data_IF_716534984793
#
_entry.id   IF_716534984793
#
_cell.length_a   1.000
_cell.length_b   1.000
_cell.length_c   1.000
_cell.angle_alpha   90.00
_cell.angle_beta   90.00
_cell.angle_gamma   90.00
#
_symmetry.space_group_name_H-M   'P 1'
#
loop_
_entity.id
_entity.type
_entity.pdbx_description
1 polymer ?
#
# COMPACT_ATOMS: atom_id res chain seq x y z
N UNK A 1 44.04 -5.94 -24.21
CA UNK A 1 42.87 -4.33 -23.55
C UNK A 1 41.63 -5.67 -23.70
N UNK A 2 40.65 -5.55 -22.67
CA UNK A 2 39.78 -6.54 -22.09
C UNK A 2 38.96 -5.89 -22.28
N UNK A 3 37.86 -6.69 -23.36
CA UNK A 3 36.76 -6.53 -24.36
C UNK A 3 35.58 -6.24 -22.84
N UNK A 4 35.10 -4.49 -22.97
CA UNK A 4 34.33 -5.42 -22.11
C UNK A 4 32.92 -5.28 -23.18
N UNK A 5 32.40 -6.45 -22.55
CA UNK A 5 31.18 -6.69 -23.44
C UNK A 5 30.17 -5.71 -23.46
N UNK A 6 29.18 -5.46 -24.45
CA UNK A 6 27.94 -4.56 -24.31
C UNK A 6 26.72 -5.18 -23.62
N UNK A 7 26.95 -6.46 -23.35
CA UNK A 7 26.03 -7.08 -22.21
C UNK A 7 25.90 -6.38 -21.17
N UNK A 8 26.83 -5.88 -20.51
CA UNK A 8 26.67 -5.19 -19.51
C UNK A 8 26.27 -3.75 -19.69
N UNK A 9 25.44 -3.16 -20.61
CA UNK A 9 25.18 -1.95 -21.14
C UNK A 9 23.42 -1.93 -20.93
N UNK A 10 22.81 -3.30 -20.82
CA UNK A 10 21.55 -3.47 -21.14
C UNK A 10 20.72 -3.72 -19.57
N UNK A 11 21.70 -4.01 -18.79
CA UNK A 11 21.23 -4.44 -17.31
C UNK A 11 21.19 -3.26 -16.00
N UNK A 12 21.80 -1.85 -16.97
CA UNK A 12 21.65 -0.53 -15.92
C UNK A 12 20.58 0.30 -16.65
N UNK A 13 19.55 -0.39 -16.83
CA UNK A 13 18.38 0.22 -17.71
C UNK A 13 17.68 0.23 -16.79
N UNK A 14 16.98 -0.37 -15.44
CA UNK A 14 16.25 -0.12 -14.80
C UNK A 14 16.49 0.90 -13.05
N UNK A 15 17.63 0.65 -13.13
CA UNK A 15 18.05 1.53 -11.74
C UNK A 15 18.00 3.52 -11.80
N UNK A 16 17.70 3.67 -13.03
CA UNK A 16 18.10 5.43 -13.29
C UNK A 16 17.04 5.91 -13.63
N UNK A 17 15.56 5.36 -13.95
CA UNK A 17 14.40 6.13 -14.26
C UNK A 17 13.44 6.43 -12.87
N UNK A 18 13.88 6.00 -11.91
CA UNK A 18 12.99 6.32 -10.38
C UNK A 18 13.02 7.65 -10.58
N UNK A 19 14.15 8.08 -10.32
CA UNK A 19 14.80 10.00 -9.76
C UNK A 19 14.34 11.31 -10.82
N UNK A 20 13.77 10.47 -12.19
CA UNK A 20 13.23 11.55 -13.10
C UNK A 20 11.84 11.49 -13.61
N UNK A 21 10.84 10.47 -13.33
CA UNK A 21 9.07 10.54 -13.49
C UNK A 21 8.25 11.22 -12.81
N UNK A 22 9.07 11.26 -11.17
CA UNK A 22 8.35 12.19 -9.98
C UNK A 22 9.04 13.43 -9.85
N UNK A 23 9.46 13.91 -11.04
CA UNK A 23 9.62 15.79 -10.27
C UNK A 23 8.27 16.35 -10.03
N UNK A 24 8.03 16.53 -8.70
CA UNK A 24 6.61 17.59 -8.35
C UNK A 24 5.93 16.76 -7.95
N UNK A 25 5.88 15.19 -7.95
CA UNK A 25 4.52 14.89 -6.87
C UNK A 25 4.81 14.83 -5.53
N UNK A 26 3.51 15.10 -4.91
CA UNK A 26 3.88 14.97 -3.49
C UNK A 26 4.13 13.87 -2.52
N UNK A 27 4.41 13.65 -1.68
CA UNK A 27 4.46 11.82 -0.86
C UNK A 27 3.05 11.61 -1.10
N UNK A 28 1.96 12.33 -0.41
CA UNK A 28 0.65 11.62 -0.70
C UNK A 28 0.32 10.79 -2.39
N UNK A 29 0.73 11.49 -3.31
CA UNK A 29 0.44 11.19 -4.81
C UNK A 29 0.88 10.11 -4.56
N UNK A 30 2.63 9.81 -4.72
CA UNK A 30 3.10 9.01 -4.42
C UNK A 30 2.14 7.52 -4.04
N UNK A 31 2.41 7.63 -2.86
CA UNK A 31 1.60 6.65 -1.53
C UNK A 31 0.47 6.25 -2.61
N UNK A 32 -0.44 6.96 -2.91
CA UNK A 32 -2.02 6.65 -3.41
C UNK A 32 -1.68 5.83 -5.03
N UNK A 33 -0.71 6.17 -5.78
CA UNK A 33 -0.23 5.23 -6.84
C UNK A 33 0.34 4.07 -6.66
N UNK A 34 1.33 4.01 -5.89
CA UNK A 34 1.72 3.01 -5.44
C UNK A 34 0.85 1.65 -4.97
N UNK A 35 -0.01 2.29 -4.04
CA UNK A 35 -1.04 1.15 -3.39
C UNK A 35 -1.74 0.91 -4.21
N UNK A 36 -2.43 1.74 -5.59
CA UNK A 36 -2.86 1.21 -6.49
C UNK A 36 -2.83 0.26 -7.62
N UNK A 37 -1.13 0.46 -7.68
CA UNK A 37 -0.35 -0.56 -8.80
C UNK A 37 -0.38 -2.14 -7.85
N UNK A 38 -0.11 -1.77 -6.55
CA UNK A 38 -0.15 -3.29 -5.83
C UNK A 38 -0.88 -3.27 -5.71
N UNK A 39 -2.23 -2.95 -5.18
CA UNK A 39 -3.54 -3.70 -5.74
C UNK A 39 -4.01 -4.34 -6.90
N UNK A 40 -3.50 -3.66 -8.22
CA UNK A 40 -3.77 -4.19 -9.45
C UNK A 40 -3.00 -5.66 -9.98
N UNK A 41 -1.76 -5.52 -9.62
CA UNK A 41 -0.43 -6.41 -9.56
C UNK A 41 -1.16 -7.73 -8.69
N UNK A 42 -1.74 -7.56 -7.19
CA UNK A 42 -1.66 -8.32 -6.43
C UNK A 42 -3.33 -9.21 -7.11
N UNK A 43 -4.01 -8.75 -8.18
CA UNK A 43 -5.32 -9.26 -8.55
C UNK A 43 -4.99 -10.04 -9.76
N UNK A 44 -3.63 -10.23 -10.17
CA UNK A 44 -2.99 -10.89 -11.71
C UNK A 44 -1.96 -11.97 -10.46
N UNK A 45 -1.18 -11.30 -9.65
CA UNK A 45 0.02 -12.29 -9.22
C UNK A 45 0.36 -12.87 -7.93
N UNK A 46 -1.07 -12.37 -7.32
CA UNK A 46 -1.59 -12.76 -5.78
C UNK A 46 -0.38 -12.41 -4.98
N UNK A 47 0.30 -13.31 -4.23
CA UNK A 47 1.71 -13.05 -3.34
C UNK A 47 2.37 -12.67 -3.61
N UNK A 48 3.08 -12.81 -4.75
CA UNK A 48 4.48 -12.56 -5.63
C UNK A 48 4.22 -10.61 -6.11
N UNK A 49 2.74 -10.01 -5.94
CA UNK A 49 2.84 -8.32 -6.07
C UNK A 49 3.67 -8.05 -4.65
N UNK A 50 3.41 -8.51 -3.46
CA UNK A 50 4.16 -8.09 -1.94
C UNK A 50 5.47 -8.20 -2.00
N UNK A 51 6.57 -8.80 -2.88
CA UNK A 51 7.84 -8.82 -3.10
C UNK A 51 8.57 -7.18 -3.80
N UNK A 52 7.42 -6.71 -4.16
CA UNK A 52 7.92 -5.69 -4.71
C UNK A 52 7.67 -4.14 -4.00
N UNK A 53 7.53 -4.05 -2.96
CA UNK A 53 7.29 -3.03 -1.92
C UNK A 53 8.01 -2.65 -1.47
N UNK A 54 8.15 -1.18 -1.69
CA UNK A 54 9.43 0.02 -0.97
C UNK A 54 9.04 0.19 -0.26
N UNK A 55 10.01 -0.14 1.28
CA UNK A 55 9.34 -0.04 2.22
C UNK A 55 10.07 1.68 2.47
N UNK A 56 10.93 1.82 1.81
CA UNK A 56 11.34 3.39 2.22
C UNK A 56 9.80 4.25 1.81
N UNK A 57 9.40 3.88 0.75
CA UNK A 57 7.89 4.73 0.71
C UNK A 57 7.14 4.37 1.41
N UNK A 58 6.80 2.93 1.73
CA UNK A 58 5.98 2.47 2.48
C UNK A 58 6.06 3.78 4.14
N UNK A 59 7.39 3.49 4.71
CA UNK A 59 7.76 4.32 5.69
C UNK A 59 7.64 5.66 5.74
N UNK A 60 7.59 6.49 4.19
CA UNK A 60 7.53 7.92 3.57
C UNK A 60 5.52 8.07 4.25
N UNK A 61 4.86 6.60 3.16
CA UNK A 61 3.70 7.40 3.80
C UNK A 61 2.65 6.99 5.07
N UNK A 62 3.49 6.26 5.74
CA UNK A 62 3.26 6.16 7.14
C UNK A 62 3.37 7.14 7.90
N UNK A 63 4.83 8.30 7.83
CA UNK A 63 4.79 9.37 7.94
C UNK A 63 4.24 10.46 7.35
N UNK A 64 3.66 10.68 6.71
CA UNK A 64 1.84 11.43 5.95
C UNK A 64 1.02 11.17 6.08
N UNK A 65 0.58 10.29 6.96
CA UNK A 65 -0.58 9.68 7.56
C UNK A 65 -0.75 10.19 8.72
N UNK A 66 0.62 9.78 9.72
CA UNK A 66 0.45 10.40 11.38
C UNK A 66 0.39 11.85 10.90
N UNK A 67 1.07 12.55 10.18
CA UNK A 67 1.06 13.84 10.18
C UNK A 67 -0.12 14.54 9.56
N UNK A 68 -1.18 13.76 8.96
CA UNK A 68 -2.48 14.22 8.68
C UNK A 68 -3.27 14.04 9.97
N UNK A 69 -3.10 13.12 10.59
CA UNK A 69 -3.76 12.34 12.15
C UNK A 69 -3.51 13.55 13.35
N UNK A 70 -1.89 14.01 13.16
CA UNK A 70 -1.77 14.59 14.19
C UNK A 70 -2.05 16.14 13.97
N UNK A 71 -2.33 16.26 13.15
CA UNK A 71 -2.31 17.88 12.51
C UNK A 71 -3.89 18.32 12.96
N UNK A 72 -5.07 17.09 12.80
CA UNK A 72 -6.65 17.11 13.20
C UNK A 72 -6.89 17.41 14.51
N UNK A 73 -6.10 16.56 14.79
CA UNK A 73 -5.89 16.42 17.06
C UNK A 73 -5.56 17.62 17.49
N UNK A 74 -4.40 18.17 16.75
CA UNK A 74 -3.93 19.86 17.42
C UNK A 74 -4.97 20.58 16.85
N UNK A 75 -5.89 20.59 15.77
CA UNK A 75 -6.63 22.03 15.75
C UNK A 75 -7.50 21.34 17.08
N UNK A 76 -8.03 20.80 17.11
CA UNK A 76 -8.96 19.97 17.90
C UNK A 76 -8.57 20.33 19.43
N UNK A 77 -7.60 20.41 19.63
CA UNK A 77 -6.62 21.01 20.99
C UNK A 77 -6.51 19.80 22.45
N UNK A 78 -5.96 18.72 21.15
CA UNK A 78 -5.75 17.23 21.73
C UNK A 78 -4.40 16.99 21.34
N UNK A 79 -3.95 16.51 22.51
CA UNK A 79 -2.44 16.54 22.05
C UNK A 79 -2.10 14.79 21.74
N UNK A 80 -1.74 14.13 20.79
CA UNK A 80 -1.90 13.02 19.98
C UNK A 80 -0.80 12.32 21.09
N UNK A 81 0.08 12.62 21.64
CA UNK A 81 0.81 11.28 22.30
C UNK A 81 -0.42 11.16 23.64
N UNK A 82 -1.66 12.25 24.40
CA UNK A 82 -2.35 11.14 25.43
C UNK A 82 -4.13 10.83 24.30
N UNK A 83 -3.76 11.12 22.99
CA UNK A 83 -5.21 10.73 22.70
C UNK A 83 -5.44 9.07 22.63
N UNK A 84 -7.04 8.73 23.12
CA UNK A 84 -7.18 7.74 23.37
C UNK A 84 -8.28 7.17 22.18
N UNK A 85 -8.23 8.30 21.05
CA UNK A 85 -9.78 7.82 20.25
C UNK A 85 -9.43 8.17 18.98
N UNK A 86 -9.76 7.25 17.87
CA UNK A 86 -9.54 7.18 16.80
C UNK A 86 -9.33 8.66 15.88
N UNK A 87 -8.46 9.02 15.65
CA UNK A 87 -7.82 10.06 14.81
C UNK A 87 -9.26 10.66 13.69
N UNK A 88 -9.69 10.05 13.06
CA UNK A 88 -10.60 10.12 12.45
C UNK A 88 -12.18 10.86 13.10
N UNK A 89 -11.94 10.81 13.82
CA UNK A 89 -13.06 11.70 15.16
C UNK A 89 -12.68 13.32 15.44
N UNK A 90 -11.61 13.38 14.80
CA UNK A 90 -11.28 15.23 14.91
C UNK A 90 -10.80 15.76 13.59
N UNK A 91 -10.60 15.26 12.25
CA UNK A 91 -10.88 15.07 10.77
C UNK A 91 -12.12 15.74 10.47
N UNK A 92 -12.25 16.78 9.58
CA UNK A 92 -13.17 17.74 8.79
C UNK A 92 -13.93 16.13 7.66
N UNK A 93 -14.77 16.28 6.96
CA UNK A 93 -15.19 15.34 6.09
C UNK A 93 -14.29 15.37 4.80
N UNK A 94 -13.83 16.18 4.31
CA UNK A 94 -12.70 16.05 3.42
C UNK A 94 -11.38 15.45 3.61
N UNK A 95 -10.55 16.03 5.13
CA UNK A 95 -9.70 15.15 5.24
C UNK A 95 -10.03 13.78 5.61
N UNK A 96 -11.27 13.69 6.21
CA UNK A 96 -11.48 12.02 6.12
C UNK A 96 -11.10 10.89 4.75
N UNK A 97 -11.83 11.88 3.85
CA UNK A 97 -11.49 11.19 2.17
C UNK A 97 -10.52 11.01 1.83
N UNK A 98 -9.56 12.20 2.28
CA UNK A 98 -8.05 11.60 1.88
C UNK A 98 -7.40 10.98 3.08
N UNK A 99 -7.39 10.86 4.08
CA UNK A 99 -6.80 9.99 5.02
C UNK A 99 -7.36 8.60 4.94
N UNK A 100 -8.61 8.31 4.56
CA UNK A 100 -9.29 6.88 3.78
C UNK A 100 -8.17 6.71 2.79
N UNK A 101 -8.29 7.03 1.85
CA UNK A 101 -7.65 6.65 0.12
C UNK A 101 -5.72 6.42 0.62
N UNK A 102 -5.27 7.18 1.52
CA UNK A 102 -3.72 7.32 1.98
C UNK A 102 -3.54 5.71 3.13
N UNK A 103 -4.69 5.63 3.71
CA UNK A 103 -4.55 4.73 4.59
C UNK A 103 -4.87 3.21 4.26
N UNK A 104 -5.90 3.12 3.18
CA UNK A 104 -5.92 1.80 2.21
C UNK A 104 -4.47 1.78 1.66
N UNK A 105 -4.14 2.98 0.35
CA UNK A 105 -2.60 2.71 0.25
C UNK A 105 -1.63 2.03 1.01
N UNK A 106 -1.38 2.52 2.61
CA UNK A 106 -0.61 1.92 3.23
C UNK A 106 -0.97 0.44 3.33
N UNK A 107 -2.07 0.18 4.11
CA UNK A 107 -2.12 -0.96 4.45
C UNK A 107 -2.58 -2.03 3.15
N UNK A 108 -2.91 -2.05 1.83
CA UNK A 108 -2.20 -2.42 0.55
C UNK A 108 -0.44 -2.45 0.65
N UNK A 109 0.18 -1.85 0.84
CA UNK A 109 1.55 -1.91 0.97
C UNK A 109 2.09 -2.99 2.58
N UNK A 110 1.47 -2.97 3.78
CA UNK A 110 1.47 -3.70 4.32
C UNK A 110 0.84 -5.18 4.09
N UNK A 111 0.31 -5.49 3.36
CA UNK A 111 -0.20 -6.79 3.45
C UNK A 111 -1.35 -7.12 4.15
N UNK A 112 -1.66 -5.44 4.99
CA UNK A 112 -2.99 -5.98 5.29
C UNK A 112 -4.16 -4.81 5.52
N UNK A 113 -5.47 -5.49 5.12
CA UNK A 113 -6.42 -4.87 4.97
C UNK A 113 -6.79 -5.57 3.25
N UNK A 114 -8.45 -5.57 2.94
CA UNK A 114 -9.34 -5.63 2.14
C UNK A 114 -9.01 -7.10 1.68
N UNK A 115 -10.09 -7.84 1.57
CA UNK A 115 -10.59 -9.09 1.23
C UNK A 115 -9.75 -9.87 0.49
N UNK A 116 -8.98 -9.14 -0.95
CA UNK A 116 -8.10 -9.67 -1.91
C UNK A 116 -6.27 -9.60 -1.45
N UNK A 117 -6.08 -9.67 -0.19
CA UNK A 117 -4.97 -9.35 0.85
C UNK A 117 -5.00 -11.02 1.83
N UNK A 118 -6.41 -11.68 2.03
CA UNK A 118 -6.63 -13.02 2.66
C UNK A 118 -6.62 -13.98 1.60
N UNK A 119 -6.23 -13.63 -0.02
CA UNK A 119 -6.01 -14.41 -0.52
C UNK A 119 -4.14 -14.53 -1.21
N UNK A 120 -3.51 -13.49 -1.37
CA UNK A 120 -2.76 -13.25 -0.97
C UNK A 120 -1.49 -13.67 0.05
N UNK A 121 -1.76 -13.70 1.25
CA UNK A 121 -1.02 -13.84 2.00
C UNK A 121 -1.34 -15.42 2.71
N UNK A 122 -2.64 -16.03 2.87
CA UNK A 122 -3.30 -16.85 3.67
C UNK A 122 -4.02 -17.88 2.21
N UNK A 123 -4.00 -17.65 1.06
CA UNK A 123 -4.77 -18.61 -0.08
C UNK A 123 -3.79 -19.16 -1.25
N UNK A 124 -3.27 -20.49 -0.44
CA UNK A 124 -2.10 -20.69 -1.93
C UNK A 124 -3.17 -21.58 -2.95
N UNK A 125 -3.86 -20.90 -3.65
CA UNK A 125 -5.27 -20.95 -4.98
C UNK A 125 -5.13 -19.44 -5.39
N UNK A 126 -5.26 -19.20 -6.72
CA UNK A 126 -5.73 -18.20 -7.22
C UNK A 126 -7.17 -17.62 -7.62
N UNK A 127 -7.90 -17.09 -7.30
CA UNK A 127 -9.27 -16.76 -7.58
C UNK A 127 -10.53 -17.65 -7.33
N UNK A 128 -10.51 -19.34 -7.59
CA UNK A 128 -11.51 -20.36 -7.32
C UNK A 128 -12.28 -20.12 -6.25
N UNK A 129 -11.51 -20.31 -4.65
CA UNK A 129 -11.66 -20.17 -3.33
C UNK A 129 -12.71 -18.97 -2.92
N UNK A 130 -12.51 -17.74 -3.27
CA UNK A 130 -13.25 -16.47 -3.14
C UNK A 130 -14.41 -16.75 -3.84
N UNK A 131 -14.67 -17.28 -5.43
CA UNK A 131 -15.48 -17.08 -5.87
C UNK A 131 -16.68 -18.02 -5.16
N UNK A 132 -16.35 -19.55 -4.43
CA UNK A 132 -16.52 -20.11 -3.80
C UNK A 132 -17.46 -19.60 -1.92
N UNK A 133 -16.69 -19.04 -1.87
CA UNK A 133 -17.30 -18.31 -0.63
C UNK A 133 -18.36 -16.84 -0.61
N UNK A 134 -18.21 -16.38 -1.97
CA UNK A 134 -19.35 -15.21 -2.35
C UNK A 134 -20.48 -15.99 -2.67
N UNK A 135 -20.66 -17.37 -3.42
CA UNK A 135 -21.64 -18.42 -3.44
C UNK A 135 -22.08 -18.77 -2.47
N UNK A 136 -21.29 -19.16 -1.44
CA UNK A 136 -21.83 -20.06 -0.25
C UNK A 136 -22.01 -18.85 1.02
N UNK A 137 -21.15 -17.67 1.27
CA UNK A 137 -21.41 -17.79 2.56
C UNK A 137 -20.46 -18.04 3.45
N UNK A 138 -20.26 -19.08 3.31
CA UNK A 138 -19.49 -20.05 4.38
C UNK A 138 -17.66 -20.15 3.93
N UNK A 139 -16.78 -20.38 5.31
CA UNK A 139 -15.61 -20.79 5.03
C UNK A 139 -15.20 -22.30 4.83
N UNK A 140 -14.64 -22.66 4.07
CA UNK A 140 -14.52 -24.31 3.77
C UNK A 140 -13.65 -25.01 5.05
N UNK A 141 -14.05 -26.37 5.41
CA UNK A 141 -13.66 -27.12 6.82
C UNK A 141 -12.54 -26.88 6.26
N UNK A 142 -11.56 -27.44 5.29
CA UNK A 142 -9.75 -27.87 5.13
C UNK A 142 -9.18 -26.29 5.32
N UNK A 143 -9.94 -25.03 5.47
CA UNK A 143 -8.66 -23.92 5.91
C UNK A 143 -8.39 -23.91 6.93
N UNK A 144 -8.51 -24.73 8.17
CA UNK A 144 -8.10 -24.97 9.19
C UNK A 144 -6.42 -25.78 9.49
#
# INVERSE_FOLDING_TARGET
MKKLTLKALFVAGFAFALSSAYAGESVYDKCLSEGEKLIEAAKTEGRAAAENVDENLLASCKAELTKMEEAAMKRAGVDPAQNTHNPYKFMTGEERVKWSKLWEAVDAMQGRGVRFLQNAWYGGDPGNRLDEMEKTGKIPADWR
#
